data_IF_323984156041
#
_entry.id   IF_323984156041
#
_cell.length_a   1.000
_cell.length_b   1.000
_cell.length_c   1.000
_cell.angle_alpha   90.00
_cell.angle_beta   90.00
_cell.angle_gamma   90.00
#
_symmetry.space_group_name_H-M   'P 1'
#
loop_
_entity.id
_entity.type
_entity.pdbx_description
1 polymer ?
#
# COMPACT_ATOMS: atom_id res chain seq x y z
N UNK A 1 -11.86 17.23 -10.68
CA UNK A 1 -12.05 16.47 -9.62
C UNK A 1 -13.20 17.15 -8.71
N UNK A 2 -14.03 15.43 -7.94
CA UNK A 2 -14.75 16.44 -7.20
C UNK A 2 -14.01 16.00 -5.90
N UNK A 3 -14.86 17.08 -4.73
CA UNK A 3 -14.43 16.82 -3.39
C UNK A 3 -14.26 15.42 -3.22
N UNK A 4 -15.67 14.61 -3.23
CA UNK A 4 -16.26 13.45 -3.19
C UNK A 4 -15.20 12.33 -3.60
N UNK A 5 -14.45 12.38 -4.62
CA UNK A 5 -13.42 11.71 -5.53
C UNK A 5 -12.01 12.00 -5.08
N UNK A 6 -11.86 13.11 -3.98
CA UNK A 6 -10.69 13.27 -3.46
C UNK A 6 -11.04 12.37 -1.83
N UNK A 7 -12.02 12.49 -1.77
CA UNK A 7 -11.94 12.04 -0.29
C UNK A 7 -11.91 10.48 -0.33
N UNK A 8 -12.53 10.19 -1.41
CA UNK A 8 -12.51 8.39 -1.87
C UNK A 8 -10.84 7.99 -2.26
N UNK A 9 -10.56 8.71 -2.88
CA UNK A 9 -9.19 8.41 -3.67
C UNK A 9 -8.03 8.61 -2.05
N UNK A 10 -8.20 9.77 -1.15
CA UNK A 10 -7.27 9.26 -0.16
C UNK A 10 -7.79 8.34 0.71
N UNK A 11 -8.94 7.91 1.36
CA UNK A 11 -9.17 6.53 1.89
C UNK A 11 -8.90 5.39 1.75
N UNK A 12 -8.98 5.42 -0.04
CA UNK A 12 -8.14 4.21 -0.67
C UNK A 12 -6.76 4.10 -0.18
N UNK A 13 -6.22 5.25 -0.78
CA UNK A 13 -4.65 4.90 -0.78
C UNK A 13 -4.06 4.87 0.87
N UNK A 14 -5.04 4.96 1.54
CA UNK A 14 -4.33 4.72 2.68
C UNK A 14 -5.05 3.49 3.86
N UNK A 15 -6.04 3.36 3.20
CA UNK A 15 -6.62 1.61 3.67
C UNK A 15 -5.88 0.26 2.40
N UNK A 16 -5.58 0.32 1.28
CA UNK A 16 -4.82 -0.58 0.51
C UNK A 16 -3.71 -0.86 0.97
N UNK A 17 -2.86 0.17 1.24
CA UNK A 17 -1.38 -0.02 1.90
C UNK A 17 -1.21 -0.81 3.49
N UNK A 18 -2.26 0.05 4.23
CA UNK A 18 -2.44 -0.52 5.84
C UNK A 18 -2.90 -2.17 5.38
N UNK A 19 -3.80 -3.05 4.88
CA UNK A 19 -4.19 -3.70 4.39
C UNK A 19 -3.34 -4.66 4.22
N UNK A 20 -2.30 -4.24 3.04
CA UNK A 20 -1.28 -5.34 2.60
C UNK A 20 -0.28 -5.31 3.75
N UNK A 21 -0.10 -4.36 4.74
CA UNK A 21 0.66 -4.35 5.66
C UNK A 21 0.60 -5.25 6.86
N UNK A 22 -0.86 -5.41 7.11
CA UNK A 22 -1.63 -6.36 8.17
C UNK A 22 -1.42 -7.79 7.69
N UNK A 23 -1.70 -7.90 6.46
CA UNK A 23 -1.60 -9.40 5.72
C UNK A 23 0.38 -9.74 5.79
N UNK A 24 1.17 -9.07 5.63
CA UNK A 24 2.30 -9.09 5.73
C UNK A 24 2.95 -9.55 6.62
N UNK A 25 3.08 -8.39 7.87
CA UNK A 25 2.61 -8.59 9.32
C UNK A 25 2.32 -9.70 9.67
N UNK A 26 1.04 -10.12 9.38
CA UNK A 26 0.62 -11.67 9.99
C UNK A 26 1.15 -12.99 9.16
N UNK A 27 1.82 -13.08 8.05
CA UNK A 27 2.34 -13.71 7.27
C UNK A 27 3.49 -13.79 8.05
N UNK A 28 4.81 -12.79 8.35
CA UNK A 28 5.69 -12.86 9.19
C UNK A 28 5.70 -13.40 10.59
N UNK A 29 4.55 -13.00 11.48
CA UNK A 29 4.34 -13.63 12.75
C UNK A 29 4.28 -14.84 12.67
N UNK A 30 3.47 -15.51 11.74
CA UNK A 30 2.68 -17.15 11.60
C UNK A 30 4.04 -17.60 10.84
N UNK A 31 5.13 -17.43 10.24
CA UNK A 31 6.02 -17.78 10.17
C UNK A 31 7.07 -17.96 11.20
N UNK A 32 7.74 -16.94 11.65
CA UNK A 32 8.24 -16.84 12.86
C UNK A 32 8.08 -17.45 14.13
N UNK A 33 6.56 -18.18 14.12
CA UNK A 33 6.44 -18.88 15.73
C UNK A 33 6.73 -20.45 15.10
N UNK A 34 6.83 -20.93 13.80
CA UNK A 34 7.70 -22.19 13.92
C UNK A 34 9.16 -22.11 14.45
N UNK A 35 9.48 -23.40 15.14
CA UNK A 35 10.29 -23.91 15.61
C UNK A 35 12.18 -23.42 14.96
N UNK A 36 11.99 -22.78 13.56
CA UNK A 36 12.96 -22.21 12.33
C UNK A 36 13.15 -21.02 13.47
N UNK A 37 12.83 -20.24 14.29
CA UNK A 37 13.73 -19.10 15.29
C UNK A 37 15.00 -18.65 15.03
N UNK A 38 15.89 -20.22 15.35
CA UNK A 38 17.14 -20.20 15.52
C UNK A 38 17.74 -19.59 14.20
N UNK A 39 17.39 -19.71 13.08
CA UNK A 39 18.30 -19.43 11.45
C UNK A 39 17.73 -18.40 11.02
N UNK A 40 16.43 -17.43 11.87
CA UNK A 40 15.63 -16.39 11.24
C UNK A 40 15.99 -15.09 12.32
N UNK A 41 16.19 -15.56 13.47
CA UNK A 41 16.27 -14.30 14.49
C UNK A 41 17.16 -13.37 14.30
N UNK A 42 18.49 -13.64 13.44
CA UNK A 42 19.71 -12.45 12.89
C UNK A 42 19.88 -12.51 11.38
N UNK A 43 18.60 -13.51 10.80
CA UNK A 43 18.97 -13.19 9.25
C UNK A 43 18.03 -12.57 8.62
N UNK A 44 18.35 -11.57 7.76
CA UNK A 44 17.78 -10.15 7.17
C UNK A 44 16.01 -10.59 6.54
N UNK A 45 15.49 -11.53 6.86
CA UNK A 45 14.19 -11.68 6.56
C UNK A 45 13.41 -10.78 7.64
N UNK A 46 13.96 -10.51 9.12
CA UNK A 46 13.57 -9.38 9.56
C UNK A 46 13.07 -8.04 8.73
N UNK A 47 14.21 -7.73 8.03
CA UNK A 47 14.37 -6.42 6.69
C UNK A 47 12.99 -6.14 6.09
N UNK A 48 12.56 -7.59 5.62
CA UNK A 48 10.68 -7.08 5.05
C UNK A 48 9.91 -6.81 5.88
N UNK A 49 10.10 -6.07 6.99
CA UNK A 49 9.25 -5.18 7.52
C UNK A 49 9.79 -4.09 7.33
N UNK A 50 9.36 -4.20 6.21
CA UNK A 50 9.64 -2.28 5.29
C UNK A 50 8.52 -1.64 6.33
N UNK A 51 9.63 -0.59 6.76
CA UNK A 51 8.44 -0.02 8.10
C UNK A 51 8.13 1.11 7.96
N UNK A 52 7.64 1.92 8.79
CA UNK A 52 6.42 2.87 8.70
C UNK A 52 6.74 3.71 7.18
N UNK A 53 7.91 4.04 7.13
CA UNK A 53 8.48 4.77 5.85
C UNK A 53 8.03 4.11 4.67
N UNK A 54 8.31 2.84 4.28
CA UNK A 54 7.68 2.28 2.93
C UNK A 54 6.44 2.16 3.00
N UNK A 55 5.22 2.35 4.13
CA UNK A 55 3.78 2.12 4.26
C UNK A 55 3.52 3.44 3.51
N UNK A 56 4.37 4.50 4.03
CA UNK A 56 3.79 5.91 3.78
C UNK A 56 4.34 6.12 2.63
N UNK A 57 5.73 5.48 1.77
CA UNK A 57 5.45 5.51 0.37
C UNK A 57 5.16 4.62 -0.80
N UNK A 58 4.14 3.51 -0.33
CA UNK A 58 3.29 2.88 -0.36
C UNK A 58 1.79 3.85 -1.08
N UNK A 59 1.09 4.48 0.03
CA UNK A 59 0.28 4.83 0.12
C UNK A 59 0.12 6.47 -0.75
N UNK A 60 1.56 7.13 -0.77
CA UNK A 60 1.79 8.04 -2.00
C UNK A 60 1.52 7.84 -3.04
N UNK A 61 2.41 6.76 -3.73
CA UNK A 61 2.35 5.99 -4.47
C UNK A 61 1.08 5.61 -5.12
N UNK A 62 0.03 4.60 -4.45
CA UNK A 62 -1.44 4.31 -4.63
C UNK A 62 -2.31 5.74 -4.80
N UNK A 63 -2.07 6.89 -4.20
CA UNK A 63 -2.22 8.32 -4.28
C UNK A 63 -1.92 8.89 -5.48
N UNK A 64 -0.97 8.71 -6.37
CA UNK A 64 -0.15 9.06 -7.00
C UNK A 64 -0.94 8.31 -8.75
N UNK A 65 -1.27 7.22 -8.70
CA UNK A 65 -1.30 5.96 -9.20
C UNK A 65 -2.98 6.83 -9.57
N UNK A 66 -3.94 6.82 -8.36
CA UNK A 66 -5.37 7.06 -8.45
C UNK A 66 -5.33 8.80 -9.64
N UNK A 67 -4.97 9.37 -8.74
CA UNK A 67 -4.79 10.66 -9.54
C UNK A 67 -4.59 11.05 -11.53
N UNK A 68 -3.67 9.70 -11.53
CA UNK A 68 -3.30 9.89 -12.77
C UNK A 68 -4.86 8.98 -13.39
N UNK A 69 -5.36 8.14 -13.04
CA UNK A 69 -6.20 6.96 -13.59
C UNK A 69 -7.33 8.50 -13.60
N UNK A 70 -7.63 8.83 -12.57
CA UNK A 70 -9.44 10.01 -12.66
C UNK A 70 -8.29 10.87 -13.68
N UNK A 71 -7.57 11.67 -13.82
CA UNK A 71 -6.79 12.92 -14.48
C UNK A 71 -7.03 12.04 -16.26
N UNK A 72 -6.68 10.92 -16.64
CA UNK A 72 -6.97 10.16 -17.39
C UNK A 72 -8.48 9.98 -18.16
N UNK A 73 -9.30 10.01 -16.82
CA UNK A 73 -10.50 9.39 -17.57
C UNK A 73 -10.99 10.49 -17.74
N UNK A 74 -10.76 11.94 -17.01
CA UNK A 74 -11.50 13.19 -17.70
C UNK A 74 -10.91 13.63 -18.57
N UNK A 75 -9.64 13.48 -19.24
CA UNK A 75 -9.20 13.94 -20.24
C UNK A 75 -9.94 12.97 -21.27
N UNK A 76 -9.97 11.83 -21.39
CA UNK A 76 -10.53 10.91 -22.39
C UNK A 76 -12.02 11.49 -22.84
N UNK A 77 -12.75 11.56 -21.64
CA UNK A 77 -14.00 12.31 -21.49
C UNK A 77 -13.91 13.31 -22.16
N UNK A 78 -12.85 14.10 -22.16
CA UNK A 78 -12.54 15.36 -23.05
C UNK A 78 -13.20 15.50 -24.20
N UNK A 79 -12.33 14.28 -24.48
CA UNK A 79 -11.60 14.02 -26.04
C UNK A 79 -13.06 13.70 -26.82
N UNK A 80 -14.04 12.78 -26.43
CA UNK A 80 -15.32 12.19 -26.91
C UNK A 80 -16.28 12.91 -27.25
N UNK A 81 -16.91 14.47 -26.32
CA UNK A 81 -17.29 15.24 -26.36
C UNK A 81 -17.33 16.75 -27.35
#
# INVERSE_FOLDING_TARGET
>A
MTRRQAVVGAILSLIFPSLVYVILYVIVALKNRAEQDFAYHDSYFLVMHVGWGGYLTCAVLAMLLFTIVVWGYWFVRKLIK
#
